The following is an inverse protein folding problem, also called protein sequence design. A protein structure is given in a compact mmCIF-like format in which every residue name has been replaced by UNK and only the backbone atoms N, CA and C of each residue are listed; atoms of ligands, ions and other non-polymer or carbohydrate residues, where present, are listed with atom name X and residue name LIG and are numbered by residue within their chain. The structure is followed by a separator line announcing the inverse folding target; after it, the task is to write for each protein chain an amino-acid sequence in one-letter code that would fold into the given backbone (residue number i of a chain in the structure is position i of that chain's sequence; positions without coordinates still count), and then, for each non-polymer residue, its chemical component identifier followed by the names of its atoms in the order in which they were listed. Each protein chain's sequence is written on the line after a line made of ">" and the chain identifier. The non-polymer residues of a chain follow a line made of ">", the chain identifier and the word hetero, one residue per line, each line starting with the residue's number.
data_IF_930642139183
#
_entry.id   IF_930642139183
#
_cell.length_a   1.000
_cell.length_b   1.000
_cell.length_c   1.000
_cell.angle_alpha   90.00
_cell.angle_beta   90.00
_cell.angle_gamma   90.00
#
_symmetry.space_group_name_H-M   'P 1'
#
loop_
_entity.id
_entity.type
_entity.pdbx_description
1 polymer ?
#
# COMPACT_ATOMS: atom_id res chain seq x y z
N UNK A 1 9.73 12.41 2.99
CA UNK A 1 10.35 10.99 3.26
C UNK A 1 9.15 9.75 1.92
N UNK A 2 9.72 9.39 0.99
CA UNK A 2 8.89 8.43 -0.33
C UNK A 2 9.05 7.18 1.25
N UNK A 3 7.78 6.43 0.73
CA UNK A 3 7.49 4.95 0.92
C UNK A 3 8.79 4.01 0.38
N UNK A 4 9.18 3.31 1.40
CA UNK A 4 10.40 2.63 0.79
C UNK A 4 10.41 1.34 0.46
N UNK A 5 10.76 0.66 -0.08
CA UNK A 5 11.03 -0.78 -0.55
C UNK A 5 11.93 -1.29 0.62
N UNK A 6 11.34 -2.44 1.00
CA UNK A 6 11.71 -3.21 2.43
C UNK A 6 13.58 -4.01 2.38
N UNK A 7 14.28 -3.64 2.85
CA UNK A 7 15.81 -3.94 2.56
C UNK A 7 16.10 -5.23 2.06
N UNK A 8 14.99 -6.28 2.17
CA UNK A 8 15.09 -7.77 1.41
C UNK A 8 14.71 -8.13 0.51
N UNK A 9 13.93 -7.11 -0.30
CA UNK A 9 13.69 -6.35 -1.82
C UNK A 9 15.03 -5.28 -2.20
N UNK A 10 16.32 -4.98 -1.50
CA UNK A 10 16.93 -4.02 -2.32
C UNK A 10 17.31 -3.67 -3.81
N UNK A 11 16.91 -4.62 -4.53
CA UNK A 11 17.61 -4.77 -5.90
C UNK A 11 16.95 -3.70 -6.44
N UNK A 12 16.11 -3.26 -6.18
CA UNK A 12 15.22 -2.03 -7.13
C UNK A 12 14.50 -1.18 -6.45
N UNK A 13 14.25 0.56 -6.48
CA UNK A 13 13.16 1.23 -5.98
C UNK A 13 11.90 0.26 -6.41
N UNK A 14 10.76 0.81 -5.34
CA UNK A 14 8.98 0.39 -5.90
C UNK A 14 8.93 1.01 -7.66
N UNK A 15 9.45 1.90 -7.75
CA UNK A 15 9.02 3.44 -8.95
C UNK A 15 9.75 2.04 -10.19
N UNK A 16 10.84 1.57 -10.09
CA UNK A 16 11.75 0.89 -10.70
C UNK A 16 11.32 -0.04 -11.47
N UNK A 17 10.68 -0.67 -9.81
CA UNK A 17 9.75 -1.87 -10.17
C UNK A 17 8.26 -2.26 -11.04
N UNK A 18 7.76 -1.36 -10.71
CA UNK A 18 6.36 -0.96 -11.16
C UNK A 18 6.60 -0.28 -12.85
N UNK A 19 7.77 0.32 -13.01
CA UNK A 19 8.06 0.89 -14.12
C UNK A 19 8.30 0.18 -15.02
N UNK A 20 9.10 -1.17 -14.32
CA UNK A 20 9.42 -1.84 -15.53
C UNK A 20 8.36 -3.43 -16.02
N UNK A 21 7.23 -3.82 -15.03
CA UNK A 21 5.94 -4.14 -15.30
C UNK A 21 5.14 -3.35 -16.00
N UNK A 22 4.84 -1.90 -16.26
CA UNK A 22 4.23 -1.07 -17.69
C UNK A 22 5.24 -1.40 -18.99
N UNK A 23 5.77 -1.49 -19.31
CA UNK A 23 6.65 -2.45 -20.69
C UNK A 23 6.41 -4.03 -20.42
N UNK A 24 5.89 -4.75 -20.02
CA UNK A 24 5.34 -6.05 -20.39
C UNK A 24 3.94 -5.86 -21.25
N UNK A 25 4.05 -7.12 -22.59
CA UNK A 25 3.11 -7.07 -23.37
C UNK A 25 1.24 -7.10 -22.62
N UNK A 26 1.61 -8.05 -21.73
CA UNK A 26 0.35 -8.29 -20.79
C UNK A 26 -0.75 -6.60 -20.54
N UNK A 27 -1.48 -6.58 -21.26
CA UNK A 27 -2.81 -5.59 -20.86
C UNK A 27 -2.83 -5.37 -19.56
N UNK A 28 -3.18 -6.51 -19.09
CA UNK A 28 -3.84 -6.66 -17.35
C UNK A 28 -2.66 -6.18 -16.27
N UNK A 29 -1.51 -6.51 -16.35
CA UNK A 29 -0.27 -6.62 -15.71
C UNK A 29 0.33 -4.49 -15.97
N UNK A 30 0.02 -4.62 -17.07
CA UNK A 30 0.48 -3.23 -17.39
C UNK A 30 -0.27 -2.07 -17.01
N UNK A 31 -1.97 -2.66 -16.72
CA UNK A 31 -2.73 -1.01 -16.33
C UNK A 31 -2.50 -1.26 -14.96
N UNK A 32 -2.41 -2.43 -13.92
CA UNK A 32 -2.10 -2.43 -12.67
C UNK A 32 -1.15 -2.11 -12.09
N UNK A 33 0.58 -1.88 -12.93
CA UNK A 33 1.23 -1.09 -12.80
C UNK A 33 1.29 0.23 -12.81
N UNK A 34 0.35 1.25 -13.88
CA UNK A 34 0.21 1.67 -14.00
C UNK A 34 -0.41 2.66 -12.85
N UNK A 35 -1.78 2.06 -12.47
CA UNK A 35 -2.13 2.44 -11.33
C UNK A 35 -1.66 2.33 -10.22
N UNK A 36 -0.61 1.50 -9.83
CA UNK A 36 0.02 1.22 -8.64
C UNK A 36 1.67 2.69 -8.81
N UNK A 37 1.73 2.83 -9.72
CA UNK A 37 3.06 4.02 -9.46
C UNK A 37 1.96 5.32 -9.14
N UNK A 38 0.98 5.81 -9.71
CA UNK A 38 -0.14 7.11 -8.92
C UNK A 38 -0.15 6.70 -7.84
N UNK A 39 -0.77 5.24 -7.48
CA UNK A 39 -0.32 5.63 -5.69
C UNK A 39 0.98 5.54 -5.00
N UNK A 40 1.89 5.63 -5.73
CA UNK A 40 3.04 5.21 -5.09
C UNK A 40 3.51 6.71 -5.20
N UNK A 41 3.51 7.46 -6.16
CA UNK A 41 3.32 9.23 -6.31
C UNK A 41 2.64 9.67 -5.34
N UNK A 42 0.86 9.61 -5.06
CA UNK A 42 0.55 10.15 -4.56
C UNK A 42 0.78 10.08 -2.83
N UNK A 43 0.97 8.71 -2.22
CA UNK A 43 1.36 8.03 -1.34
C UNK A 43 2.73 9.29 -0.39
N UNK A 44 3.71 9.23 -1.55
CA UNK A 44 4.78 10.33 -1.38
C UNK A 44 4.28 11.70 -1.37
N UNK A 45 3.05 12.31 -2.27
CA UNK A 45 3.16 13.99 -1.72
C UNK A 45 1.99 13.62 -1.04
N UNK A 46 1.35 12.72 0.10
CA UNK A 46 0.52 13.07 1.21
C UNK A 46 1.13 12.82 2.69
N UNK A 47 2.12 11.76 2.83
CA UNK A 47 2.39 10.99 3.72
C UNK A 47 4.26 11.10 3.12
N UNK A 48 4.54 12.26 3.61
CA UNK A 48 5.92 12.93 4.19
C UNK A 48 6.96 12.29 5.40
N UNK A 49 6.22 12.91 5.73
CA UNK A 49 6.87 12.42 7.18
C UNK A 49 6.19 10.78 7.92
N UNK A 50 5.29 10.45 8.08
CA UNK A 50 5.36 9.03 8.07
C UNK A 50 6.55 7.87 6.54
N UNK A 51 6.74 7.37 8.22
CA UNK A 51 7.97 6.21 7.44
C UNK A 51 6.97 4.95 6.71
N UNK A 52 6.92 4.79 5.94
CA UNK A 52 6.41 3.13 5.06
C UNK A 52 7.02 2.62 4.99
N UNK A 53 7.55 1.58 4.86
CA UNK A 53 8.09 0.29 3.77
C UNK A 53 6.98 -0.68 3.51
N UNK A 54 7.61 -1.31 2.00
CA UNK A 54 6.99 -1.82 1.72
C UNK A 54 7.76 -3.37 0.64
N UNK A 55 7.29 -4.18 1.04
CA UNK A 55 7.39 -5.26 -0.35
C UNK A 55 6.29 -5.35 -1.35
N UNK A 56 7.03 -5.97 -2.57
CA UNK A 56 6.04 -6.67 -3.65
C UNK A 56 6.20 -7.90 -3.56
N UNK A 57 4.84 -8.48 -3.77
CA UNK A 57 4.33 -9.71 -4.33
C UNK A 57 2.73 -10.00 -4.75
N UNK A 58 3.21 -10.56 -5.85
CA UNK A 58 2.66 -10.30 -6.84
C UNK A 58 1.78 -9.08 -7.89
N UNK A 59 2.18 -8.57 -7.55
CA UNK A 59 1.81 -6.97 -8.22
C UNK A 59 1.48 -5.86 -7.29
N UNK A 60 0.92 -6.73 -5.62
CA UNK A 60 0.55 -6.17 -4.41
C UNK A 60 1.78 -5.49 -4.23
N UNK A 61 1.50 -3.87 -3.12
CA UNK A 61 2.21 -3.57 -2.27
C UNK A 61 1.70 -3.42 -1.20
N UNK A 62 2.43 -4.36 -0.24
CA UNK A 62 2.26 -4.87 1.20
C UNK A 62 3.01 -3.84 2.03
N UNK A 63 2.10 -2.76 2.89
CA UNK A 63 2.76 -1.62 3.57
C UNK A 63 2.81 -2.17 5.02
N UNK A 64 4.34 -1.80 5.53
CA UNK A 64 4.78 -2.21 6.97
C UNK A 64 5.54 -0.94 7.41
N UNK A 65 5.18 -0.96 9.05
CA UNK A 65 5.49 0.15 9.74
C UNK A 65 7.19 0.20 10.49
N UNK A 66 7.77 -1.60 9.98
CA UNK A 66 9.02 -1.65 10.01
C UNK A 66 9.72 -1.78 9.16
N UNK A 67 11.09 -1.98 8.94
CA UNK A 67 11.70 -2.70 7.92
C UNK A 67 12.25 -3.79 7.79
N UNK A 68 11.01 -4.71 8.31
CA UNK A 68 11.32 -5.74 8.15
C UNK A 68 10.11 -7.02 7.43
N UNK A 69 9.90 -8.22 6.99
CA UNK A 69 8.38 -8.98 5.96
C UNK A 69 8.01 -9.42 7.34
N UNK A 70 8.50 -8.95 8.68
CA UNK A 70 7.40 -9.33 9.99
C UNK A 70 6.01 -9.43 10.06
N UNK A 71 5.51 -8.32 9.35
CA UNK A 71 3.98 -8.30 9.45
C UNK A 71 3.31 -6.97 8.25
N UNK A 72 2.64 -7.50 7.85
CA UNK A 72 2.27 -6.56 6.64
C UNK A 72 0.45 -6.19 7.35
N UNK A 73 0.39 -4.72 7.68
CA UNK A 73 -0.90 -4.00 8.02
C UNK A 73 -1.57 -3.70 7.43
N UNK A 74 -1.28 -3.04 6.07
CA UNK A 74 -2.44 -2.93 4.50
C UNK A 74 -1.41 -3.33 3.69
N UNK A 75 -2.21 -4.03 2.39
CA UNK A 75 -2.33 -4.42 1.45
C UNK A 75 -2.53 -3.66 0.17
N UNK A 76 -2.17 -3.14 -1.06
CA UNK A 76 -2.51 -2.71 -1.79
C UNK A 76 -2.85 -3.08 -3.03
N UNK A 77 -3.84 -3.41 -3.46
CA UNK A 77 -3.62 -3.61 -5.09
C UNK A 77 -4.39 -2.90 -6.10
N UNK A 78 -3.88 -3.85 -7.34
CA UNK A 78 -4.75 -3.02 -8.54
C UNK A 78 -5.23 -3.87 -9.33
N UNK A 79 -6.41 -3.40 -9.86
CA UNK A 79 -6.76 -4.23 -11.04
C UNK A 79 -6.95 -3.52 -12.60
N UNK A 80 -7.29 -3.78 -13.77
CA UNK A 80 -7.64 -3.05 -14.57
C UNK A 80 -7.74 -1.50 -14.45
N UNK A 81 -8.70 -1.66 -13.47
CA UNK A 81 -9.59 0.35 -13.29
C UNK A 81 -9.78 0.39 -12.11
N UNK A 82 -10.05 -0.52 -11.08
CA UNK A 82 -10.00 -0.16 -9.66
C UNK A 82 -8.72 -0.14 -8.33
N UNK A 83 -8.72 0.59 -7.67
CA UNK A 83 -7.73 0.73 -6.42
C UNK A 83 -8.36 -0.93 -5.67
N UNK A 84 -7.51 -1.17 -5.06
CA UNK A 84 -8.04 -2.13 -3.96
C UNK A 84 -6.87 -1.57 -2.48
N UNK A 85 -7.79 -1.97 -1.34
CA UNK A 85 -6.86 -1.70 -0.23
C UNK A 85 -7.75 -2.72 0.25
N UNK A 86 -6.56 -3.39 1.53
CA UNK A 86 -6.96 -4.66 2.25
C UNK A 86 -6.16 -4.57 4.08
N UNK A 87 -6.74 -4.52 4.66
CA UNK A 87 -5.98 -4.08 5.71
C UNK A 87 -6.14 -5.39 7.29
N UNK A 88 -5.25 -5.50 7.77
CA UNK A 88 -5.58 -6.38 8.80
C UNK A 88 -6.03 -5.39 10.16
N UNK A 89 -7.40 -5.95 10.66
CA UNK A 89 -7.65 -5.89 11.78
C UNK A 89 -7.39 -6.15 13.18
N UNK A 90 -7.05 -5.51 14.18
CA UNK A 90 -5.89 -5.37 14.87
C UNK A 90 -7.10 -7.05 16.08
N UNK A 91 -5.77 -7.36 16.44
CA UNK A 91 -6.15 -8.34 17.50
C UNK A 91 -7.62 -8.58 18.70
N UNK A 92 -7.04 -7.02 18.80
CA UNK A 92 -8.62 -7.23 19.84
C UNK A 92 -9.79 -6.95 19.44
N UNK A 93 -9.81 -6.63 17.89
CA UNK A 93 -11.04 -6.49 17.88
C UNK A 93 -11.43 -7.66 16.56
N UNK A 94 -10.54 -8.65 16.08
CA UNK A 94 -10.43 -9.49 15.05
C UNK A 94 -11.69 -10.25 15.28
N UNK A 95 -12.73 -10.87 14.65
CA UNK A 95 -13.87 -12.01 14.71
C UNK A 95 -13.29 -12.89 15.03
N UNK A 96 -12.10 -13.35 14.26
CA UNK A 96 -11.72 -14.83 14.05
C UNK A 96 -10.21 -14.08 13.67
N UNK A 97 -9.05 -15.39 14.15
CA UNK A 97 -7.89 -14.99 13.97
C UNK A 97 -7.37 -14.66 12.24
N UNK A 98 -6.48 -13.40 11.93
CA UNK A 98 -5.86 -12.64 11.09
C UNK A 98 -6.85 -12.44 10.11
N UNK A 99 -8.68 -11.57 11.02
CA UNK A 99 -9.60 -11.18 9.86
C UNK A 99 -8.58 -10.31 9.67
N UNK A 100 -9.06 -9.64 7.99
CA UNK A 100 -8.97 -8.62 7.29
C UNK A 100 -10.54 -7.66 6.84
N UNK A 101 -9.70 -6.74 6.48
CA UNK A 101 -10.83 -5.35 5.65
C UNK A 101 -11.26 -5.48 4.71
N UNK A 102 -11.38 -5.59 3.21
CA UNK A 102 -11.24 -5.17 2.09
C UNK A 102 -12.50 -4.26 1.47
N UNK A 103 -11.98 -3.30 0.61
CA UNK A 103 -12.68 -2.18 -0.24
C UNK A 103 -11.68 -1.64 -1.21
N UNK A 104 -12.66 -1.65 -2.08
CA UNK A 104 -12.32 -0.58 -3.65
C UNK A 104 -13.09 0.30 -4.30
N UNK A 105 -12.21 1.06 -5.06
CA UNK A 105 -12.55 2.26 -5.75
C UNK A 105 -11.63 2.23 -7.06
N UNK A 106 -12.41 3.21 -7.89
CA UNK A 106 -11.88 4.07 -9.06
C UNK A 106 -11.83 5.40 -8.99
N UNK A 107 -11.95 5.73 -8.18
CA UNK A 107 -11.25 7.46 -7.29
C UNK A 107 -9.77 7.27 -6.70
N UNK A 108 -9.14 7.74 -7.43
CA UNK A 108 -7.50 7.79 -6.45
C UNK A 108 -7.42 8.51 -5.43
N UNK A 109 -8.45 9.64 -5.41
CA UNK A 109 -8.63 10.20 -4.08
C UNK A 109 -9.78 9.71 -2.89
N UNK A 110 -10.49 9.11 -3.75
CA UNK A 110 -11.18 8.04 -2.76
C UNK A 110 -10.30 6.80 -2.04
N UNK A 111 -9.32 6.32 -2.93
CA UNK A 111 -8.72 5.65 -2.65
C UNK A 111 -7.81 5.59 -1.07
N UNK A 112 -7.05 6.98 -1.51
CA UNK A 112 -6.29 7.51 -0.91
C UNK A 112 -6.98 7.87 1.02
N UNK A 113 -8.41 8.13 0.89
CA UNK A 113 -8.71 8.60 1.96
C UNK A 113 -9.38 7.15 2.43
N UNK A 114 -9.21 5.93 1.67
CA UNK A 114 -9.49 4.75 2.21
C UNK A 114 -8.04 4.04 3.00
N UNK A 115 -7.09 4.43 2.15
CA UNK A 115 -5.65 3.75 2.65
C UNK A 115 -5.62 4.70 3.80
N UNK A 116 -5.69 5.77 4.27
CA UNK A 116 -5.33 6.33 5.24
C UNK A 116 -5.91 5.63 6.23
N UNK A 117 -7.41 5.87 6.58
CA UNK A 117 -8.39 4.97 7.29
C UNK A 117 -7.72 3.36 7.72
N UNK A 118 -7.44 2.71 6.37
CA UNK A 118 -6.73 1.85 6.78
C UNK A 118 -5.43 1.73 7.70
N UNK A 119 -4.54 2.38 7.43
CA UNK A 119 -3.37 2.75 8.60
C UNK A 119 -3.74 2.67 9.70
N UNK A 120 -4.64 4.01 10.23
CA UNK A 120 -5.04 4.23 11.14
C UNK A 120 -5.98 3.07 11.84
N UNK A 121 -6.84 2.59 11.05
CA UNK A 121 -7.78 1.13 12.16
C UNK A 121 -6.81 -0.27 11.78
N UNK A 122 -5.63 -0.29 11.37
CA UNK A 122 -4.45 -1.26 11.51
C UNK A 122 -3.62 -1.20 12.62
N UNK A 123 -3.79 0.17 13.26
CA UNK A 123 -2.77 0.29 14.30
C UNK A 123 -1.78 0.47 13.55
N UNK A 124 -0.80 -0.13 12.53
CA UNK A 124 0.22 0.02 12.40
C UNK A 124 1.24 1.44 12.34
N UNK A 125 0.49 2.51 12.39
CA UNK A 125 1.15 3.62 12.27
C UNK A 125 1.04 4.81 13.36
N UNK A 126 0.48 4.30 14.60
CA UNK A 126 -0.21 5.17 15.27
C UNK A 126 0.79 6.15 16.00
N UNK A 127 1.97 6.54 15.75
CA UNK A 127 2.47 7.65 16.00
C UNK A 127 2.87 8.55 14.98
N UNK A 128 1.81 8.55 13.73
CA UNK A 128 1.95 9.82 12.35
C UNK A 128 0.98 10.84 12.85
N UNK A 129 1.39 11.73 12.73
CA UNK A 129 0.57 13.35 12.73
C UNK A 129 -0.08 13.35 11.66
N UNK A 130 0.44 13.39 10.40
CA UNK A 130 -0.07 12.84 9.08
C UNK A 130 -1.43 12.20 9.17
N UNK A 131 -1.90 10.93 9.95
CA UNK A 131 -2.75 10.61 10.16
C UNK A 131 -4.23 10.98 11.00
N UNK A 132 -3.58 11.94 12.06
CA UNK A 132 -4.44 12.42 12.78
C UNK A 132 -5.56 13.47 12.43
N UNK A 133 -5.55 13.85 11.14
CA UNK A 133 -6.43 14.72 10.65
C UNK A 133 -7.38 14.11 9.54
N UNK A 134 -7.60 13.18 9.85
CA UNK A 134 -8.74 12.03 8.62
C UNK A 134 -9.63 11.49 9.74
#
# INVERSE_FOLDING_TARGET
>A
MPIKRNRNQDDQTLIEFYTEKTKTPYGFTKGAATLMLHWIERINEELKETKIWADTANLHLNLQNVDDFSENFVTIATSTDEYHIDYKVPSESEPWENARTRGSTKSLDDAMKMLKKAMIYSKGWIESSELKTY
#
